data_IF_685558716294
#
_entry.id   IF_685558716294
#
_cell.length_a   1.000
_cell.length_b   1.000
_cell.length_c   1.000
_cell.angle_alpha   90.00
_cell.angle_beta   90.00
_cell.angle_gamma   90.00
#
_symmetry.space_group_name_H-M   'P 1'
#
loop_
_entity.id
_entity.type
_entity.pdbx_description
1 polymer ?
#
# COMPACT_ATOMS: atom_id res chain seq x y z
N UNK A 1 5.65 11.55 13.61
CA UNK A 1 4.65 10.31 13.36
C UNK A 1 5.47 9.15 12.77
N UNK A 2 5.30 8.34 12.90
CA UNK A 2 6.15 6.69 12.82
C UNK A 2 6.53 6.46 11.59
N UNK A 3 8.09 6.01 11.46
CA UNK A 3 8.75 5.29 10.14
C UNK A 3 8.13 4.41 9.49
N UNK A 4 7.44 3.24 10.31
CA UNK A 4 7.15 2.38 9.64
C UNK A 4 5.24 2.47 10.22
N UNK A 5 4.34 2.14 9.17
CA UNK A 5 2.90 1.94 9.56
C UNK A 5 2.49 0.59 9.16
N UNK A 6 1.92 -0.40 9.64
CA UNK A 6 1.31 -1.37 9.89
C UNK A 6 -0.12 -0.75 9.09
N UNK A 7 -0.37 -1.33 7.88
CA UNK A 7 -1.99 -1.52 7.87
C UNK A 7 -2.78 -2.61 7.61
N UNK A 8 -4.04 -2.49 7.53
CA UNK A 8 -5.04 -3.56 7.16
C UNK A 8 -5.53 -3.20 5.83
N UNK A 9 -6.13 -4.08 4.69
CA UNK A 9 -6.69 -3.92 3.38
C UNK A 9 -7.78 -2.87 3.52
N UNK A 10 -8.34 -2.60 4.56
CA UNK A 10 -9.62 -1.42 4.50
C UNK A 10 -8.91 0.39 5.48
N UNK A 11 -7.29 -0.18 5.09
CA UNK A 11 -6.38 1.47 5.41
C UNK A 11 -6.30 1.32 7.05
N UNK A 12 -7.17 0.44 8.16
CA UNK A 12 -6.98 0.93 9.01
C UNK A 12 -5.67 0.24 10.30
N UNK A 13 -5.00 1.09 11.15
CA UNK A 13 -3.87 0.00 11.82
C UNK A 13 -4.41 -1.53 12.18
N UNK A 14 -3.66 -2.36 12.09
CA UNK A 14 -3.67 -3.63 13.14
C UNK A 14 -3.81 -3.42 14.45
N UNK A 15 -4.90 -4.48 14.82
CA UNK A 15 -5.00 -4.20 16.38
C UNK A 15 -4.16 -5.09 17.17
N UNK A 16 -4.23 -5.00 18.63
CA UNK A 16 -2.93 -6.13 18.69
C UNK A 16 -3.82 -7.46 18.58
N UNK A 17 -4.94 -8.00 18.76
CA UNK A 17 -5.51 -9.48 18.59
C UNK A 17 -5.18 -9.61 17.08
N UNK A 18 -5.32 -8.98 16.52
CA UNK A 18 -5.24 -9.07 15.15
C UNK A 18 -3.95 -9.92 14.54
N UNK A 19 -3.05 -9.63 15.45
CA UNK A 19 -1.19 -9.91 14.72
C UNK A 19 -1.43 -11.89 15.75
N UNK A 20 -2.05 -12.10 16.05
CA UNK A 20 -2.29 -13.72 16.77
C UNK A 20 -3.65 -14.43 15.92
N UNK A 21 -4.80 -13.53 14.59
CA UNK A 21 -5.18 -14.51 14.06
C UNK A 21 -4.47 -15.06 12.99
N UNK A 22 -4.60 -16.30 12.86
CA UNK A 22 -4.28 -16.81 11.19
C UNK A 22 -5.11 -16.46 10.38
N UNK A 23 -6.45 -15.96 10.39
CA UNK A 23 -7.40 -15.29 9.36
C UNK A 23 -6.80 -13.94 8.94
N UNK A 24 -6.21 -13.09 9.60
CA UNK A 24 -5.65 -12.03 9.21
C UNK A 24 -4.40 -12.24 8.17
N UNK A 25 -4.70 -12.44 6.76
CA UNK A 25 -3.79 -12.42 5.78
C UNK A 25 -3.19 -11.51 4.65
N UNK A 26 -4.03 -10.45 4.99
CA UNK A 26 -3.60 -9.12 4.36
C UNK A 26 -2.59 -8.35 5.18
N UNK A 27 -1.37 -7.77 4.75
CA UNK A 27 -0.93 -6.77 5.33
C UNK A 27 -0.42 -6.18 4.80
N UNK A 28 -0.50 -4.95 5.46
CA UNK A 28 0.12 -3.58 4.52
C UNK A 28 1.24 -3.23 5.02
N UNK A 29 2.32 -2.41 4.82
CA UNK A 29 3.29 -1.99 5.35
C UNK A 29 3.64 -0.60 4.77
N UNK A 30 3.39 0.65 5.07
CA UNK A 30 3.92 2.13 4.59
C UNK A 30 5.36 2.43 5.58
N UNK A 31 6.22 2.49 4.84
CA UNK A 31 7.85 2.93 4.91
C UNK A 31 7.60 4.26 4.90
N UNK A 32 7.98 5.21 5.52
CA UNK A 32 8.50 6.40 4.98
C UNK A 32 9.99 6.78 5.45
N UNK A 33 11.02 7.60 4.83
CA UNK A 33 12.32 7.55 4.75
C UNK A 33 12.37 9.28 5.54
N UNK A 34 11.32 10.04 5.69
CA UNK A 34 11.40 11.35 6.38
C UNK A 34 10.13 11.68 6.68
N UNK A 35 9.96 11.35 8.51
CA UNK A 35 9.05 11.83 8.87
C UNK A 35 8.29 12.72 9.01
N UNK A 36 8.90 13.81 8.76
CA UNK A 36 8.89 15.73 8.85
C UNK A 36 7.34 15.64 8.62
N UNK A 37 7.16 15.49 7.62
CA UNK A 37 5.17 16.42 7.18
C UNK A 37 5.18 15.48 6.02
N UNK A 38 3.80 14.37 5.56
CA UNK A 38 3.18 14.24 4.53
C UNK A 38 3.01 15.23 3.77
N UNK A 39 3.04 15.29 2.32
CA UNK A 39 3.75 13.80 1.60
C UNK A 39 5.05 13.26 1.45
N UNK A 40 4.96 12.61 1.86
CA UNK A 40 6.21 11.67 1.76
C UNK A 40 6.78 11.01 0.21
N UNK A 41 7.66 11.79 -0.72
CA UNK A 41 8.11 11.41 -1.75
C UNK A 41 8.54 10.07 -1.77
N UNK A 42 9.16 9.95 -0.80
CA UNK A 42 10.19 8.78 -1.10
C UNK A 42 9.47 7.91 0.04
N UNK A 43 7.93 7.69 0.59
CA UNK A 43 7.09 6.86 0.82
C UNK A 43 6.99 5.26 -0.38
N UNK A 44 6.84 4.38 0.67
CA UNK A 44 6.44 2.78 -0.01
C UNK A 44 5.57 2.22 0.85
N UNK A 45 4.56 1.97 0.36
CA UNK A 45 3.47 1.01 0.76
C UNK A 45 3.39 -0.08 -0.36
N UNK A 46 3.48 -1.60 0.49
CA UNK A 46 3.52 -2.73 0.22
C UNK A 46 2.53 -3.45 1.15
N UNK A 47 1.61 -4.30 0.28
CA UNK A 47 0.87 -5.16 0.83
C UNK A 47 0.93 -6.06 0.19
N UNK A 48 0.90 -7.21 1.32
CA UNK A 48 0.86 -8.75 1.29
C UNK A 48 -0.40 -9.56 1.21
N UNK A 49 -1.03 -9.69 0.16
CA UNK A 49 -2.17 -10.65 0.36
C UNK A 49 -1.74 -12.10 0.60
N UNK A 50 -1.77 -13.32 1.40
CA UNK A 50 -1.98 -14.11 1.16
C UNK A 50 -3.58 -14.54 1.52
N UNK A 51 -4.39 -13.79 1.49
CA UNK A 51 -5.98 -14.00 1.22
C UNK A 51 -6.44 -14.09 0.22
N UNK A 52 -7.96 -14.43 -0.11
CA UNK A 52 -8.60 -14.01 -1.41
C UNK A 52 -8.27 -13.04 -1.74
N UNK A 53 -9.17 -12.23 -3.01
CA UNK A 53 -9.22 -11.17 -3.91
C UNK A 53 -9.89 -10.32 -2.38
N UNK A 54 -9.62 -8.66 -2.52
CA UNK A 54 -10.09 -7.89 -1.38
C UNK A 54 -9.90 -6.39 -1.67
N UNK A 55 -11.17 -5.54 -1.31
CA UNK A 55 -10.23 -4.31 -1.88
C UNK A 55 -9.47 -3.42 -1.10
N UNK A 56 -8.90 -2.54 -1.09
CA UNK A 56 -7.30 -2.31 -0.97
C UNK A 56 -7.82 -0.48 -0.68
N UNK A 57 -8.34 -0.23 0.54
CA UNK A 57 -7.73 1.19 0.32
C UNK A 57 -6.30 1.83 0.90
N UNK A 58 -5.94 2.55 -0.29
CA UNK A 58 -5.20 3.40 -0.39
C UNK A 58 -4.47 4.06 1.02
N UNK A 59 -3.50 4.61 1.73
CA UNK A 59 -2.84 5.25 2.19
C UNK A 59 -3.78 7.08 2.30
N UNK A 60 -3.93 8.04 3.20
CA UNK A 60 -3.88 9.22 2.45
C UNK A 60 -2.66 10.10 2.81
N UNK A 61 -1.57 9.34 3.36
CA UNK A 61 -0.37 9.92 3.29
C UNK A 61 0.36 10.65 1.69
N UNK A 62 -0.46 9.97 0.82
CA UNK A 62 -0.26 10.83 -0.49
C UNK A 62 -1.46 11.05 -1.40
N UNK A 63 -1.29 11.95 -2.10
CA UNK A 63 -2.51 12.19 -2.50
C UNK A 63 -2.74 11.57 -4.04
N UNK A 64 -1.78 10.95 -4.44
CA UNK A 64 -2.07 9.85 -5.34
C UNK A 64 -0.74 8.75 -5.02
N UNK A 65 -1.12 7.53 -5.52
CA UNK A 65 -0.28 6.56 -5.67
C UNK A 65 -0.02 5.92 -6.74
N UNK A 66 1.31 5.19 -7.06
CA UNK A 66 1.30 4.24 -8.65
C UNK A 66 1.66 2.79 -7.80
N UNK A 67 0.95 1.86 -8.74
CA UNK A 67 1.29 0.69 -8.46
C UNK A 67 2.30 0.38 -9.64
N UNK A 68 3.51 -0.03 -8.71
CA UNK A 68 5.06 -0.41 -9.67
C UNK A 68 5.50 -1.79 -9.58
N UNK A 69 4.68 -2.76 -8.49
CA UNK A 69 4.88 -3.85 -8.54
C UNK A 69 3.00 -4.47 -8.54
N UNK A 70 2.88 -5.69 -9.52
CA UNK A 70 1.67 -7.00 -9.14
C UNK A 70 2.32 -8.15 -9.23
N UNK A 71 3.14 -9.10 -8.48
CA UNK A 71 2.96 -10.16 -8.68
C UNK A 71 2.32 -11.04 -10.05
N UNK A 72 1.34 -11.04 -9.71
CA UNK A 72 0.16 -11.42 -10.69
C UNK A 72 0.59 -11.19 -12.20
N UNK A 73 1.04 -10.61 -12.40
CA UNK A 73 0.81 -9.49 -13.77
C UNK A 73 3.03 -8.77 -13.99
N UNK A 74 3.87 -9.29 -13.45
CA UNK A 74 5.08 -8.85 -13.04
C UNK A 74 5.83 -7.88 -14.67
N UNK A 75 5.34 -8.64 -15.35
CA UNK A 75 5.59 -7.55 -16.84
C UNK A 75 4.69 -6.27 -17.21
N UNK A 76 3.65 -6.02 -16.51
CA UNK A 76 2.84 -4.57 -16.75
C UNK A 76 3.47 -3.67 -16.69
N UNK A 77 3.52 -2.41 -16.91
CA UNK A 77 3.91 -1.22 -16.32
C UNK A 77 3.18 -0.57 -15.35
N UNK A 78 4.09 0.18 -14.68
CA UNK A 78 3.51 1.18 -13.78
C UNK A 78 2.42 1.88 -14.00
N UNK A 79 0.86 1.82 -13.12
CA UNK A 79 0.45 2.68 -13.68
C UNK A 79 -0.63 3.36 -12.15
N UNK A 80 -1.46 4.05 -12.01
CA UNK A 80 -1.68 4.92 -11.29
C UNK A 80 -3.04 4.41 -10.59
N UNK A 81 -2.64 4.01 -9.13
CA UNK A 81 -3.69 3.55 -8.40
C UNK A 81 -4.40 3.70 -8.10
N UNK A 82 -6.06 3.30 -8.40
CA UNK A 82 -7.54 3.89 -8.12
C UNK A 82 -7.62 3.44 -7.53
N UNK A 83 -9.06 4.50 -7.03
CA UNK A 83 -9.93 4.31 -5.72
C UNK A 83 -10.55 2.47 -5.21
N UNK A 84 -10.79 1.88 -4.30
CA UNK A 84 -11.45 0.82 -4.51
C UNK A 84 -10.25 -0.17 -5.86
N UNK A 85 -9.50 -0.33 -5.59
CA UNK A 85 -8.31 -1.09 -6.49
C UNK A 85 -8.88 -2.61 -5.62
N UNK A 86 -8.97 -3.72 -6.71
CA UNK A 86 -8.88 -5.14 -5.94
C UNK A 86 -7.43 -5.73 -6.39
N UNK A 87 -6.99 -6.01 -4.79
CA UNK A 87 -5.82 -6.82 -4.72
C UNK A 87 -5.82 -8.25 -5.19
N UNK A 88 -5.31 -9.05 -5.85
CA UNK A 88 -4.96 -9.65 -6.65
C UNK A 88 -5.41 -10.97 -5.14
N UNK A 89 -5.90 -12.31 -5.44
CA UNK A 89 -5.56 -13.56 -3.85
C UNK A 89 -4.02 -13.64 -4.36
N UNK A 90 -3.13 -14.18 -3.26
CA UNK A 90 -1.85 -14.62 -3.29
C UNK A 90 -0.96 -14.03 -3.92
N UNK A 91 -1.04 -12.45 -3.84
CA UNK A 91 0.15 -11.32 -4.29
C UNK A 91 0.99 -10.74 -3.27
N UNK A 92 1.63 -10.28 -4.11
CA UNK A 92 2.83 -8.67 -3.49
C UNK A 92 1.99 -7.98 -4.58
N UNK A 93 1.84 -6.14 -3.93
CA UNK A 93 1.49 -5.31 -4.52
C UNK A 93 2.22 -4.21 -3.91
N UNK A 94 3.12 -3.18 -4.63
CA UNK A 94 3.87 -2.29 -4.22
C UNK A 94 3.46 -0.49 -4.90
N UNK A 95 3.37 0.08 -4.09
CA UNK A 95 2.90 1.52 -4.65
C UNK A 95 3.82 2.21 -4.05
N UNK A 96 4.21 3.42 -4.96
CA UNK A 96 4.94 4.90 -4.50
C UNK A 96 3.89 6.21 -4.52
N UNK A 97 4.22 7.05 -4.04
CA UNK A 97 3.50 8.21 -4.56
C UNK A 97 3.83 8.62 -5.95
N UNK A 98 3.14 9.18 -6.62
CA UNK A 98 2.47 9.22 -7.91
C UNK A 98 3.45 10.69 -7.63
N UNK A 99 4.59 10.96 -8.43
CA UNK A 99 5.21 12.30 -8.36
C UNK A 99 4.38 13.43 -9.20
N UNK A 100 3.58 14.22 -8.26
CA UNK A 100 3.21 15.67 -9.19
C UNK A 100 3.66 16.08 -9.67
N UNK A 101 3.49 16.63 -11.04
CA UNK A 101 4.78 17.11 -11.76
C UNK A 101 5.76 17.90 -11.51
N UNK A 102 6.29 17.46 -12.14
CA UNK A 102 7.79 18.53 -12.50
C UNK A 102 7.65 19.84 -13.21
N UNK A 103 7.42 20.67 -13.22
CA UNK A 103 7.09 22.10 -13.95
C UNK A 103 7.38 21.61 -15.15
N UNK A 104 6.01 21.72 -16.44
CA UNK A 104 6.03 21.96 -17.66
C UNK A 104 6.81 23.20 -18.22
#
# INVERSE_FOLDING_TARGET
MPDVIWRRADGQNPEPGQWHDAGFRCLGVELRMSSQSPPDPDAIFVVLNMGPEQVLTLPATADRWRMVLDTTRPLAAEAPAQTGLLLPANSVTVFIPDPTGGPT
#
